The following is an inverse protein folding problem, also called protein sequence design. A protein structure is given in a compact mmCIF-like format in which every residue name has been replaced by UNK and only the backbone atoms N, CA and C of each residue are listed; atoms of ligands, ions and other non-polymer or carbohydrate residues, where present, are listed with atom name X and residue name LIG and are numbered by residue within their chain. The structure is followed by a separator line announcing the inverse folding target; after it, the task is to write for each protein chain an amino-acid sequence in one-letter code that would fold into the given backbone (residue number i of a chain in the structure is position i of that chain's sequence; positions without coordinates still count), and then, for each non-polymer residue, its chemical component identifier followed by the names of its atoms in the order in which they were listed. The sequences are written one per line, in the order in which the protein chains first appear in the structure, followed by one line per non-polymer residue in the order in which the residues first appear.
data_IF_501800815152
#
_entry.id   IF_501800815152
#
_cell.length_a   1.000
_cell.length_b   1.000
_cell.length_c   1.000
_cell.angle_alpha   90.00
_cell.angle_beta   90.00
_cell.angle_gamma   90.00
#
_symmetry.space_group_name_H-M   'P 1'
#
loop_
_entity.id
_entity.type
_entity.pdbx_description
1 polymer ?
#
# COMPACT_ATOMS: atom_id res chain seq x y z
N UNK A 1 -9.87 11.72 17.43
CA UNK A 1 -10.69 10.45 17.46
C UNK A 1 -10.52 10.27 16.16
N UNK A 2 -10.70 8.37 15.91
CA UNK A 2 -10.88 8.47 14.70
C UNK A 2 -12.25 8.89 14.19
N UNK A 3 -12.42 9.28 12.68
CA UNK A 3 -13.39 9.91 11.58
C UNK A 3 -14.29 8.44 11.90
N UNK A 4 -14.22 7.48 12.08
CA UNK A 4 -15.48 6.12 11.72
C UNK A 4 -15.32 5.07 13.01
N UNK A 5 -16.40 4.37 12.91
CA UNK A 5 -16.55 3.75 14.48
C UNK A 5 -16.32 1.95 13.23
N UNK A 6 -15.98 1.31 14.10
CA UNK A 6 -16.30 -0.32 13.16
C UNK A 6 -17.20 -0.58 12.31
N UNK A 7 -18.82 -0.05 12.65
CA UNK A 7 -19.51 -0.55 12.36
C UNK A 7 -19.51 0.51 10.75
N UNK A 8 -19.56 1.54 10.40
CA UNK A 8 -19.14 2.32 9.73
C UNK A 8 -18.23 2.34 8.80
N UNK A 9 -17.22 1.37 8.78
CA UNK A 9 -15.90 1.22 8.18
C UNK A 9 -16.67 -0.38 7.35
N UNK A 10 -17.35 -1.15 8.58
CA UNK A 10 -17.62 -2.48 7.67
C UNK A 10 -19.01 -1.91 6.56
N UNK A 11 -19.51 -0.90 6.76
CA UNK A 11 -20.80 -0.38 5.91
C UNK A 11 -20.16 0.26 4.60
N UNK A 12 -19.44 0.90 4.94
CA UNK A 12 -18.28 1.47 3.96
C UNK A 12 -17.86 0.39 2.95
N UNK A 13 -17.09 -0.41 3.34
CA UNK A 13 -16.59 -2.01 2.58
C UNK A 13 -17.95 -2.66 2.01
N UNK A 14 -18.81 -2.61 2.43
CA UNK A 14 -19.84 -3.71 1.80
C UNK A 14 -21.11 -2.64 1.10
N UNK A 15 -20.28 -1.55 0.65
CA UNK A 15 -20.94 -0.68 -0.70
C UNK A 15 -20.23 -1.15 -1.31
N UNK A 16 -18.43 -1.56 -1.99
CA UNK A 16 -18.27 -2.01 -2.53
C UNK A 16 -18.46 -3.62 -2.95
N UNK A 17 -18.75 -4.35 -2.00
CA UNK A 17 -19.53 -5.70 -2.06
C UNK A 17 -20.54 -5.76 -2.73
N UNK A 18 -21.80 -4.91 -2.09
CA UNK A 18 -22.75 -4.34 -3.38
C UNK A 18 -22.80 -4.45 -4.40
N UNK A 19 -21.52 -3.28 -4.98
CA UNK A 19 -21.73 -2.53 -5.97
C UNK A 19 -21.08 -3.77 -6.97
N UNK A 20 -20.20 -4.47 -6.76
CA UNK A 20 -19.62 -5.52 -7.07
C UNK A 20 -20.46 -7.01 -7.88
N UNK A 21 -21.55 -7.44 -6.50
CA UNK A 21 -22.68 -8.18 -6.47
C UNK A 21 -23.36 -7.78 -8.28
N UNK A 22 -23.62 -6.79 -8.21
CA UNK A 22 -24.74 -6.29 -8.93
C UNK A 22 -23.77 -5.88 -10.73
N UNK A 23 -22.31 -6.45 -10.96
CA UNK A 23 -21.19 -6.73 -12.15
C UNK A 23 -21.14 -5.29 -12.25
N UNK A 24 -20.81 -4.35 -11.34
CA UNK A 24 -20.26 -3.01 -11.90
C UNK A 24 -18.92 -2.77 -11.38
N UNK A 25 -18.28 -3.38 -10.93
CA UNK A 25 -17.12 -3.37 -10.64
C UNK A 25 -16.56 -4.66 -11.72
N UNK A 26 -15.30 -4.13 -12.54
CA UNK A 26 -14.82 -4.94 -13.90
C UNK A 26 -13.39 -5.17 -13.19
N UNK A 27 -13.00 -4.85 -12.29
CA UNK A 27 -11.42 -4.38 -11.73
C UNK A 27 -11.38 -5.50 -10.60
N UNK A 28 -9.61 -6.21 -10.75
CA UNK A 28 -9.39 -6.55 -9.58
C UNK A 28 -8.99 -5.26 -8.13
N UNK A 29 -9.61 -5.71 -6.96
CA UNK A 29 -10.09 -5.27 -5.96
C UNK A 29 -9.40 -6.10 -4.46
N UNK A 30 -9.15 -5.43 -3.88
CA UNK A 30 -8.55 -6.07 -2.47
C UNK A 30 -9.51 -5.25 -1.17
N UNK A 31 -10.91 -6.41 -0.53
CA UNK A 31 -11.59 -6.13 0.26
C UNK A 31 -10.95 -5.74 1.65
N UNK A 32 -11.26 -4.88 2.50
CA UNK A 32 -10.50 -4.66 3.70
C UNK A 32 -11.85 -5.10 4.63
N UNK A 33 -11.15 -5.79 5.76
CA UNK A 33 -12.01 -6.41 6.68
C UNK A 33 -11.37 -7.41 7.72
N UNK A 34 -11.71 -7.50 9.44
CA UNK A 34 -11.33 -8.21 10.21
C UNK A 34 -9.76 -7.09 11.01
N UNK A 35 -10.01 -6.12 10.97
CA UNK A 35 -8.63 -4.68 11.25
C UNK A 35 -9.24 -3.57 12.20
N UNK A 36 -10.53 -3.67 11.74
CA UNK A 36 -10.76 -2.52 11.96
C UNK A 36 -10.73 -1.85 13.35
N UNK A 37 -10.70 -2.50 14.59
CA UNK A 37 -10.79 -2.05 15.70
C UNK A 37 -9.25 -1.54 16.04
N UNK A 38 -7.89 -2.49 15.29
CA UNK A 38 -6.80 -2.22 15.70
C UNK A 38 -6.44 -1.11 14.43
N UNK A 39 -6.83 -0.63 13.44
CA UNK A 39 -6.94 0.35 12.64
C UNK A 39 -7.12 1.58 13.58
N UNK A 40 -8.37 1.91 14.01
CA UNK A 40 -9.25 2.60 14.72
C UNK A 40 -8.41 3.33 16.03
N UNK A 41 -7.50 2.03 16.28
CA UNK A 41 -5.86 2.88 17.55
C UNK A 41 -5.30 3.19 16.92
N UNK A 42 -4.63 2.81 15.85
CA UNK A 42 -3.36 3.36 15.60
C UNK A 42 -3.60 4.79 14.63
N UNK A 43 -4.76 4.65 14.01
CA UNK A 43 -5.39 6.18 13.26
C UNK A 43 -5.38 7.36 14.54
N UNK A 44 -5.90 6.94 15.95
CA UNK A 44 -5.76 7.82 16.54
C UNK A 44 -4.44 8.54 16.92
N UNK A 45 -3.57 7.94 16.80
CA UNK A 45 -2.08 8.48 16.83
C UNK A 45 -1.55 9.14 16.08
N UNK A 46 -2.16 9.21 15.04
CA UNK A 46 -1.70 9.77 13.63
C UNK A 46 -2.14 11.42 13.47
N UNK A 47 -1.23 12.04 13.48
CA UNK A 47 -2.19 13.78 13.28
C UNK A 47 -1.87 14.40 12.01
N UNK A 48 -2.71 15.06 12.02
CA UNK A 48 -2.88 15.97 10.69
C UNK A 48 -1.73 16.30 10.22
N UNK A 49 -1.68 16.26 9.16
CA UNK A 49 -0.14 16.30 7.78
C UNK A 49 0.66 15.20 7.90
N UNK A 50 0.31 14.16 9.01
CA UNK A 50 1.35 13.18 8.63
C UNK A 50 1.05 12.91 7.61
N UNK A 51 2.29 11.44 7.19
CA UNK A 51 2.30 10.78 5.81
C UNK A 51 1.97 9.35 5.88
N UNK A 52 0.68 9.07 5.32
CA UNK A 52 0.20 7.88 5.29
C UNK A 52 0.43 6.51 4.49
N UNK A 53 1.51 5.65 3.97
CA UNK A 53 1.85 4.39 2.96
C UNK A 53 1.52 3.48 3.15
N UNK A 54 0.54 3.13 2.15
CA UNK A 54 -0.31 1.38 2.70
C UNK A 54 -0.36 0.67 1.21
N UNK A 55 -0.19 -0.56 1.53
CA UNK A 55 -0.40 -1.45 0.81
C UNK A 55 -1.88 -1.32 -0.14
N UNK A 56 -1.93 -2.89 -1.53
CA UNK A 56 -2.78 -2.26 -2.04
C UNK A 56 -4.49 -3.16 -1.41
N UNK A 57 -4.26 -3.27 0.19
CA UNK A 57 -5.17 -3.29 0.98
C UNK A 57 -5.49 -2.19 1.43
N UNK A 58 -6.04 -1.20 0.89
CA UNK A 58 -6.30 0.33 1.67
C UNK A 58 -7.15 1.31 2.39
N UNK A 59 -8.55 0.51 1.80
CA UNK A 59 -9.72 1.75 1.89
C UNK A 59 -9.97 2.06 3.15
N UNK A 60 -10.07 1.11 4.29
CA UNK A 60 -10.20 1.16 5.55
C UNK A 60 -9.19 2.36 5.96
N UNK A 61 -7.52 2.32 5.42
CA UNK A 61 -6.31 3.51 5.81
C UNK A 61 -7.08 4.51 5.11
N UNK A 62 -7.48 4.52 3.77
CA UNK A 62 -8.09 5.81 3.14
C UNK A 62 -9.28 6.79 3.86
N UNK A 63 -10.43 6.19 4.45
CA UNK A 63 -11.40 6.34 5.21
C UNK A 63 -10.47 7.45 6.31
N UNK A 64 -9.75 6.56 7.12
CA UNK A 64 -9.66 6.73 8.59
C UNK A 64 -8.42 8.17 8.56
N UNK A 65 -7.68 7.67 6.94
CA UNK A 65 -6.82 9.27 7.09
C UNK A 65 -7.95 10.63 6.36
N UNK A 66 -9.09 10.44 6.35
CA UNK A 66 -10.38 11.36 6.08
C UNK A 66 -10.28 11.63 4.37
N UNK A 67 -10.07 10.24 3.54
CA UNK A 67 -10.55 10.53 2.11
C UNK A 67 -11.64 10.58 2.09
N UNK A 68 -12.22 10.98 1.22
CA UNK A 68 -14.23 10.89 0.90
C UNK A 68 -14.07 9.92 0.48
N UNK A 69 -15.42 9.24 1.02
CA UNK A 69 -15.96 7.66 0.73
C UNK A 69 -15.80 7.63 -1.02
N UNK A 70 -16.73 8.98 -1.25
CA UNK A 70 -17.43 8.38 -2.87
C UNK A 70 -16.06 8.69 -3.66
N UNK A 71 -14.88 9.27 -3.07
CA UNK A 71 -13.90 9.35 -3.85
C UNK A 71 -13.21 7.74 -4.14
N UNK A 72 -13.03 7.03 -3.26
CA UNK A 72 -12.58 5.58 -2.99
C UNK A 72 -13.46 4.91 -3.46
N UNK A 73 -14.94 4.81 -3.54
CA UNK A 73 -15.71 4.42 -4.67
C UNK A 73 -15.40 4.56 -6.10
N UNK A 74 -15.25 5.62 -6.22
CA UNK A 74 -14.99 6.20 -7.74
C UNK A 74 -13.88 5.40 -8.26
N UNK A 75 -12.75 5.82 -7.26
CA UNK A 75 -10.98 5.49 -7.05
C UNK A 75 -11.78 3.60 -7.70
N UNK A 76 -11.75 2.75 -6.41
CA UNK A 76 -12.64 1.42 -7.21
C UNK A 76 -13.25 0.91 -8.43
N UNK A 77 -14.85 1.90 -8.54
CA UNK A 77 -14.80 1.18 -9.80
C UNK A 77 -14.23 2.04 -11.21
N UNK A 78 -13.24 2.68 -10.91
CA UNK A 78 -12.16 2.80 -12.09
C UNK A 78 -11.39 2.31 -12.01
N UNK A 79 -11.20 0.82 -11.47
CA UNK A 79 -9.72 -0.05 -11.62
C UNK A 79 -8.88 0.59 -10.76
N UNK A 80 -8.57 1.60 -10.09
CA UNK A 80 -7.66 1.95 -9.23
C UNK A 80 -7.56 2.01 -7.91
N UNK A 81 -8.34 0.65 -7.94
CA UNK A 81 -8.93 0.10 -5.92
C UNK A 81 -7.24 -0.03 -5.37
N UNK A 82 -5.93 -0.51 -6.02
CA UNK A 82 -4.99 -0.75 -5.26
C UNK A 82 -3.73 0.50 -5.12
N UNK A 83 -4.14 1.37 -6.23
CA UNK A 83 -3.29 2.91 -6.15
C UNK A 83 -4.17 4.27 -5.87
N UNK A 84 -4.96 4.16 -4.66
CA UNK A 84 -5.25 5.23 -4.35
C UNK A 84 -3.99 6.35 -3.41
N UNK A 85 -4.19 7.13 -4.07
CA UNK A 85 -3.76 8.57 -3.59
C UNK A 85 -4.55 9.87 -3.70
N UNK A 86 -3.99 10.82 -2.51
CA UNK A 86 -4.21 12.10 -2.33
C UNK A 86 -2.96 12.78 -1.41
N UNK A 87 -2.33 13.64 -2.95
CA UNK A 87 -1.78 14.37 -2.23
C UNK A 87 -1.74 15.57 -0.97
N UNK A 88 -3.07 16.06 -1.29
CA UNK A 88 -3.51 17.03 0.12
C UNK A 88 -3.30 16.26 1.20
N UNK A 89 -3.89 14.93 1.48
CA UNK A 89 -3.81 14.10 2.84
C UNK A 89 -2.50 13.33 2.92
N UNK A 90 -1.33 13.90 2.09
CA UNK A 90 -0.49 13.02 2.16
C UNK A 90 -0.33 11.42 2.07
N UNK A 91 -1.22 10.76 1.59
CA UNK A 91 -1.74 9.59 1.66
C UNK A 91 -1.38 8.54 0.30
N UNK A 92 -0.90 7.71 0.05
CA UNK A 92 0.10 6.98 -0.58
C UNK A 92 -0.85 5.72 -0.67
N UNK A 93 -0.75 4.73 -1.73
CA UNK A 93 -0.97 3.05 -2.12
C UNK A 93 -0.52 2.77 -3.03
N UNK A 94 0.57 1.34 -2.82
CA UNK A 94 1.11 0.54 -4.17
C UNK A 94 0.71 -0.75 -3.62
N UNK A 95 0.37 -1.48 -4.89
CA UNK A 95 0.23 -2.73 -5.03
C UNK A 95 1.37 -3.29 -5.29
N UNK A 96 2.63 -2.82 -5.07
CA UNK A 96 3.87 -3.52 -5.02
C UNK A 96 4.60 -4.13 -3.93
N UNK A 97 4.42 -5.21 -4.05
CA UNK A 97 5.02 -6.09 -2.76
C UNK A 97 6.55 -5.06 -1.92
N UNK A 98 6.88 -5.00 -1.06
CA UNK A 98 8.17 -4.60 -0.40
C UNK A 98 8.68 -3.08 -1.32
N UNK A 99 7.92 -2.55 -1.99
CA UNK A 99 7.94 -1.82 -2.85
C UNK A 99 7.82 -0.09 -2.06
N UNK A 100 6.81 0.18 -0.70
CA UNK A 100 6.54 0.94 0.03
C UNK A 100 7.61 1.50 1.22
N UNK A 101 7.98 0.81 1.62
CA UNK A 101 8.86 0.67 2.75
C UNK A 101 9.75 1.61 2.65
N UNK A 102 11.07 1.51 1.80
CA UNK A 102 12.25 2.31 0.95
C UNK A 102 11.18 3.89 0.73
N UNK A 103 10.44 3.87 0.08
CA UNK A 103 9.94 5.35 0.09
C UNK A 103 9.32 5.96 1.12
N UNK A 104 8.55 5.50 1.83
CA UNK A 104 8.52 5.74 3.25
C UNK A 104 9.70 6.33 4.19
N UNK A 105 10.47 5.65 4.05
CA UNK A 105 12.15 5.68 4.78
C UNK A 105 12.94 7.10 4.01
N UNK A 106 12.32 7.39 2.34
CA UNK A 106 12.84 8.27 2.06
C UNK A 106 12.04 9.87 2.26
N UNK A 107 10.79 9.46 2.28
CA UNK A 107 9.58 10.87 2.73
C UNK A 107 10.19 11.08 4.18
N UNK A 108 10.46 9.93 5.20
CA UNK A 108 10.94 10.54 6.83
C UNK A 108 12.47 11.07 6.61
N UNK A 109 13.24 10.79 6.19
CA UNK A 109 14.73 11.51 5.82
C UNK A 109 14.48 13.24 5.81
N UNK A 110 13.42 13.02 4.61
CA UNK A 110 13.27 14.58 4.02
C UNK A 110 12.28 15.47 4.78
N UNK A 111 11.31 14.58 6.35
CA UNK A 111 10.71 15.44 7.11
C UNK A 111 12.05 15.47 8.34
N UNK A 112 12.85 14.81 8.55
CA UNK A 112 13.86 14.96 9.50
C UNK A 112 14.89 16.48 9.11
N UNK A 113 15.31 16.33 7.52
CA UNK A 113 16.25 16.92 6.88
C UNK A 113 15.60 18.83 7.08
N UNK A 114 14.42 18.61 6.69
CA UNK A 114 13.38 20.29 7.26
C UNK A 114 13.21 20.62 8.41
N UNK A 115 13.38 19.83 9.01
CA UNK A 115 12.95 19.81 10.78
C UNK A 115 11.56 19.51 11.11
N UNK A 116 10.84 19.11 10.07
CA UNK A 116 9.41 18.69 10.32
C UNK A 116 9.09 18.30 11.79
N UNK A 117 7.99 18.54 12.15
CA UNK A 117 7.53 17.55 13.42
C UNK A 117 6.59 16.59 12.72
N UNK A 118 6.71 16.42 11.80
CA UNK A 118 5.29 15.17 10.85
C UNK A 118 6.16 14.01 11.06
N UNK A 119 5.32 12.93 10.78
CA UNK A 119 5.21 11.55 10.79
C UNK A 119 5.41 10.77 9.65
N UNK A 120 6.13 9.47 9.29
CA UNK A 120 5.54 8.83 8.58
C UNK A 120 5.01 7.82 8.98
N UNK A 121 3.77 7.09 8.50
CA UNK A 121 3.06 5.87 8.99
C UNK A 121 2.89 4.93 7.62
N UNK A 122 3.52 3.53 7.68
CA UNK A 122 3.84 2.52 6.83
C UNK A 122 2.88 1.49 6.65
N UNK A 123 2.54 1.00 6.50
CA UNK A 123 1.37 -0.18 6.28
C UNK A 123 1.62 -0.81 5.48
N UNK A 124 2.01 -2.07 6.04
CA UNK A 124 2.70 -3.78 5.51
C UNK A 124 1.94 -4.74 5.96
N UNK A 125 1.89 -6.04 4.83
CA UNK A 125 1.16 -7.04 4.98
C UNK A 125 2.45 -7.85 5.92
N UNK A 126 2.31 -8.82 6.32
CA UNK A 126 3.11 -9.87 6.88
C UNK A 126 3.71 -10.90 5.17
N UNK A 127 3.34 -10.74 4.19
CA UNK A 127 4.29 -11.24 3.05
C UNK A 127 5.20 -9.94 2.20
N UNK A 128 5.33 -8.70 2.69
CA UNK A 128 5.76 -7.48 2.39
C UNK A 128 6.93 -7.84 3.69
N UNK A 129 6.29 -7.96 4.93
CA UNK A 129 7.55 -8.33 6.17
C UNK A 129 9.39 -9.18 5.58
N UNK A 130 8.46 -10.60 4.67
CA UNK A 130 9.45 -11.08 4.15
C UNK A 130 10.41 -10.31 2.84
N UNK A 131 10.50 -9.48 2.55
CA UNK A 131 11.37 -8.90 1.52
C UNK A 131 13.04 -8.24 2.37
N UNK A 132 13.66 -8.10 1.45
CA UNK A 132 15.10 -7.74 2.11
C UNK A 132 14.67 -6.18 2.00
N UNK A 133 13.75 -5.70 1.14
CA UNK A 133 13.44 -4.19 0.66
C UNK A 133 12.68 -3.57 2.49
N UNK A 134 12.36 -4.06 2.83
CA UNK A 134 11.54 -4.20 4.22
C UNK A 134 12.68 -4.36 5.34
N UNK A 135 13.44 -5.52 5.37
CA UNK A 135 14.58 -5.02 6.24
C UNK A 135 16.11 -3.94 6.00
N UNK A 136 16.10 -3.56 4.75
CA UNK A 136 16.69 -2.52 4.22
C UNK A 136 16.42 -1.48 4.81
N UNK A 137 14.89 -1.12 4.46
CA UNK A 137 14.53 0.33 5.08
C UNK A 137 14.10 0.78 6.92
N UNK A 138 13.88 -0.62 7.15
CA UNK A 138 13.94 -0.95 8.92
C UNK A 138 15.07 -0.40 9.49
N UNK A 139 16.46 -0.93 8.73
CA UNK A 139 17.89 -0.53 9.30
C UNK A 139 18.02 0.76 9.29
N UNK A 140 17.49 1.20 8.00
CA UNK A 140 18.22 3.00 7.64
C UNK A 140 17.10 3.46 8.46
N UNK A 141 16.33 3.63 8.96
CA UNK A 141 14.84 4.53 9.73
C UNK A 141 15.30 4.23 11.09
N UNK A 142 15.92 3.11 11.45
CA UNK A 142 16.48 2.82 13.08
C UNK A 142 17.74 3.35 13.06
N UNK A 143 18.66 3.12 12.32
CA UNK A 143 20.11 3.80 12.62
C UNK A 143 19.87 5.52 12.50
N UNK A 144 19.21 6.02 11.71
CA UNK A 144 19.10 7.31 11.28
C UNK A 144 18.21 8.34 12.14
N UNK A 145 17.39 7.31 13.00
CA UNK A 145 16.24 7.79 14.14
C UNK A 145 15.16 8.85 13.26
N UNK A 146 14.71 7.95 12.22
CA UNK A 146 14.04 8.69 11.20
C UNK A 146 12.23 8.43 11.70
N UNK A 147 11.50 9.69 11.21
CA UNK A 147 10.28 9.72 12.07
C UNK A 147 9.43 9.29 10.87
N UNK A 148 9.39 8.10 11.38
CA UNK A 148 8.80 6.29 10.68
C UNK A 148 8.59 5.40 11.54
N UNK A 149 7.17 4.95 11.29
CA UNK A 149 6.50 4.27 11.90
C UNK A 149 6.18 2.81 10.84
N UNK A 150 6.46 1.51 11.04
CA UNK A 150 6.18 0.75 10.29
C UNK A 150 5.31 0.10 10.99
N UNK A 151 4.16 -0.24 10.18
CA UNK A 151 3.08 -1.45 11.00
C UNK A 151 2.71 -2.70 10.02
N UNK A 152 2.88 -3.71 11.01
CA UNK A 152 3.00 -5.16 10.07
C UNK A 152 1.21 -5.42 10.29
N UNK A 153 0.28 -5.55 9.20
CA UNK A 153 -0.48 -5.87 9.28
C UNK A 153 -0.28 -7.40 8.81
N UNK A 154 -0.48 -8.49 10.23
CA UNK A 154 -0.37 -10.13 10.10
C UNK A 154 -1.76 -10.58 10.17
N UNK A 155 -2.23 -10.90 9.26
CA UNK A 155 -2.90 -12.03 8.81
C UNK A 155 -2.95 -13.77 8.52
N UNK A 156 -1.30 -13.55 8.45
CA UNK A 156 -0.50 -14.66 8.54
C UNK A 156 -0.31 -15.89 7.13
N UNK A 157 -1.39 -14.58 5.82
CA UNK A 157 -1.34 -15.50 4.52
C UNK A 157 -0.80 -13.93 3.68
N UNK A 158 0.01 -14.45 2.78
CA UNK A 158 0.45 -13.69 1.12
C UNK A 158 0.64 -14.38 0.30
N UNK A 159 -1.05 -13.40 -0.82
CA UNK A 159 -1.45 -14.46 -1.28
C UNK A 159 -2.56 -15.66 -0.90
N UNK A 160 -1.72 -16.56 -0.84
CA UNK A 160 -2.26 -17.74 -0.67
C UNK A 160 -1.75 -18.84 0.69
N UNK A 161 -0.57 -18.49 0.28
CA UNK A 161 0.32 -19.05 1.07
C UNK A 161 0.52 -18.60 2.68
N UNK A 162 0.32 -19.54 3.33
CA UNK A 162 0.72 -18.99 5.39
C UNK A 162 2.19 -19.04 5.42
N UNK A 163 2.46 -18.71 6.94
CA UNK A 163 3.98 -18.36 6.98
C UNK A 163 4.25 -19.84 7.10
N UNK A 164 3.86 -21.15 7.72
CA UNK A 164 4.39 -22.24 7.70
C UNK A 164 4.59 -22.68 5.85
N UNK A 165 4.01 -22.51 5.19
CA UNK A 165 3.99 -22.88 3.31
C UNK A 165 5.20 -22.12 2.84
N UNK A 166 5.44 -20.91 3.47
CA UNK A 166 6.31 -20.05 3.30
C UNK A 166 7.79 -20.05 3.53
N UNK A 167 7.70 -20.70 5.28
CA UNK A 167 9.16 -20.66 5.46
C UNK A 167 9.21 -22.02 6.66
N UNK A 168 8.24 -22.90 6.39
CA UNK A 168 8.25 -24.15 7.41
C UNK A 168 8.37 -23.49 8.63
N UNK A 169 7.80 -22.84 9.80
CA UNK A 169 7.33 -22.16 10.77
C UNK A 169 6.68 -20.73 11.02
N UNK A 170 5.93 -21.01 11.74
CA UNK A 170 5.70 -19.28 12.52
C UNK A 170 6.35 -18.35 13.24
N UNK A 171 7.73 -18.53 12.59
CA UNK A 171 8.49 -17.49 13.35
C UNK A 171 8.64 -16.44 12.55
N UNK A 172 8.93 -15.42 13.81
CA UNK A 172 8.66 -14.12 14.00
C UNK A 172 9.66 -13.41 14.19
N UNK A 173 10.21 -12.40 13.11
CA UNK A 173 11.65 -11.69 13.60
C UNK A 173 11.45 -10.81 14.96
N UNK A 174 12.24 -9.98 15.43
CA UNK A 174 12.23 -9.37 16.61
C UNK A 174 12.25 -7.98 15.96
N UNK A 175 11.64 -7.37 15.74
CA UNK A 175 12.03 -5.83 14.99
C UNK A 175 12.27 -4.80 16.33
N UNK A 176 12.74 -3.40 15.74
CA UNK A 176 13.18 -2.13 16.82
C UNK A 176 11.65 -1.97 16.89
N UNK A 177 12.14 -1.05 18.11
CA UNK A 177 10.96 -0.18 18.22
C UNK A 177 10.07 1.01 16.99
N UNK A 178 10.49 0.85 16.00
CA UNK A 178 10.01 1.60 14.97
C UNK A 178 8.98 0.89 13.87
N UNK A 179 9.22 -0.52 14.52
CA UNK A 179 7.89 -1.57 13.61
C UNK A 179 7.15 -2.06 15.00
N UNK A 180 5.58 -2.19 14.78
CA UNK A 180 5.01 -2.44 15.21
C UNK A 180 4.24 -3.60 14.62
N UNK A 181 3.68 -4.52 15.23
CA UNK A 181 2.89 -5.17 14.33
C UNK A 181 1.34 -6.20 15.27
N UNK A 182 0.49 -5.91 14.35
CA UNK A 182 -0.72 -6.66 14.82
C UNK A 182 -1.17 -8.09 14.24
N UNK A 183 -1.85 -8.84 14.67
CA UNK A 183 -1.87 -9.78 13.85
C UNK A 183 -4.01 -9.82 13.83
N UNK A 184 -4.76 -10.40 12.61
CA UNK A 184 -6.42 -10.24 12.50
C UNK A 184 -6.20 -11.59 11.67
N UNK A 185 -7.59 -11.66 11.56
CA UNK A 185 -8.84 -12.83 11.02
C UNK A 185 -8.79 -12.04 9.94
N UNK A 186 -8.33 -12.11 8.44
CA UNK A 186 -9.17 -11.46 7.03
C UNK A 186 -10.05 -11.94 7.44
N UNK A 187 -11.48 -10.97 7.02
CA UNK A 187 -12.87 -11.58 6.83
C UNK A 187 -12.50 -11.95 4.95
N UNK A 188 -12.70 -11.57 4.35
CA UNK A 188 -12.64 -11.59 2.97
C UNK A 188 -11.30 -12.31 2.42
N UNK A 189 -11.70 -13.30 1.06
CA UNK A 189 -10.38 -13.85 0.20
C UNK A 189 -9.18 -12.97 -0.16
N UNK A 190 -8.19 -13.64 -0.52
CA UNK A 190 -7.08 -12.57 -0.59
C UNK A 190 -7.27 -11.56 -2.07
N UNK A 191 -7.73 -12.52 -3.13
CA UNK A 191 -8.00 -11.06 -4.44
C UNK A 191 -8.79 -12.48 -5.10
N UNK A 192 -9.44 -13.28 -4.51
CA UNK A 192 -10.49 -14.22 -5.26
C UNK A 192 -11.75 -13.87 -5.38
N UNK A 193 -11.38 -13.51 -6.44
CA UNK A 193 -12.30 -13.73 -7.48
C UNK A 193 -13.26 -14.80 -7.67
N UNK A 194 -12.87 -16.30 -7.57
CA UNK A 194 -13.62 -17.13 -8.04
C UNK A 194 -14.95 -17.32 -7.18
N UNK A 195 -15.10 -17.06 -5.95
CA UNK A 195 -17.05 -16.79 -5.48
C UNK A 195 -17.53 -15.68 -6.33
N UNK A 196 -16.70 -14.43 -6.32
CA UNK A 196 -16.97 -12.90 -6.93
C UNK A 196 -16.64 -12.56 -8.36
N UNK A 197 -16.03 -13.71 -9.10
CA UNK A 197 -15.89 -13.13 -10.36
C UNK A 197 -16.77 -14.29 -11.33
N UNK A 198 -17.29 -14.01 -12.21
CA UNK A 198 -17.65 -14.33 -13.52
C UNK A 198 -16.24 -14.04 -14.46
N UNK A 199 -15.13 -14.98 -14.64
CA UNK A 199 -14.43 -14.55 -15.85
C UNK A 199 -14.40 -13.96 -16.83
N UNK A 200 -15.54 -14.46 -17.22
CA UNK A 200 -15.88 -14.11 -18.50
C UNK A 200 -16.25 -12.89 -18.39
N UNK A 201 -16.62 -12.27 -17.69
CA UNK A 201 -16.39 -10.58 -17.49
C UNK A 201 -14.82 -10.01 -18.26
N UNK A 202 -13.45 -10.85 -17.21
CA UNK A 202 -12.20 -10.25 -17.85
C UNK A 202 -12.19 -10.30 -19.44
N UNK A 203 -12.92 -11.67 -19.99
CA UNK A 203 -12.66 -11.69 -21.32
C UNK A 203 -13.07 -10.70 -21.87
N UNK A 204 -14.14 -9.52 -21.68
CA UNK A 204 -14.65 -8.48 -22.55
C UNK A 204 -14.04 -7.01 -21.98
N UNK A 205 -13.03 -6.69 -21.39
CA UNK A 205 -12.06 -6.09 -20.90
C UNK A 205 -10.51 -6.21 -21.92
N UNK A 206 -10.24 -7.36 -22.21
CA UNK A 206 -9.17 -7.35 -23.56
C UNK A 206 -9.18 -6.06 -24.54
N UNK A 207 -10.69 -5.78 -24.81
CA UNK A 207 -10.33 -4.25 -25.68
C UNK A 207 -10.33 -3.30 -25.11
N UNK A 208 -10.36 -2.51 -23.87
CA UNK A 208 -10.12 -1.37 -23.23
C UNK A 208 -8.52 -1.23 -22.59
N UNK A 209 -7.84 -2.55 -23.26
CA UNK A 209 -6.54 -2.57 -22.65
C UNK A 209 -5.44 -0.81 -23.38
N UNK A 210 -6.41 -0.48 -24.73
CA UNK A 210 -5.62 0.26 -25.56
C UNK A 210 -5.94 2.18 -24.68
N UNK A 211 -7.03 2.17 -23.91
CA UNK A 211 -7.47 3.49 -23.03
C UNK A 211 -6.58 3.49 -21.79
N UNK A 212 -5.98 2.40 -20.86
CA UNK A 212 -5.54 2.86 -19.94
C UNK A 212 -4.05 2.84 -19.76
N UNK A 213 -3.20 2.39 -20.54
CA UNK A 213 -2.16 2.31 -20.33
C UNK A 213 -1.60 3.80 -21.20
N UNK A 214 -1.39 5.39 -20.68
CA UNK A 214 -0.87 6.16 -21.44
C UNK A 214 -0.55 5.91 -22.54
N UNK A 215 -0.70 6.40 -23.61
CA UNK A 215 0.47 6.24 -24.85
C UNK A 215 1.36 6.78 -24.69
N UNK A 216 2.30 5.55 -24.76
CA UNK A 216 3.48 5.38 -24.51
C UNK A 216 4.20 6.32 -25.56
N UNK A 217 3.84 6.55 -26.62
CA UNK A 217 4.34 7.06 -27.40
C UNK A 217 4.76 8.49 -27.02
N UNK A 218 4.02 9.11 -26.30
CA UNK A 218 4.02 10.12 -25.68
C UNK A 218 5.14 10.59 -24.66
N UNK A 219 5.84 9.39 -24.67
CA UNK A 219 7.26 9.37 -23.61
C UNK A 219 8.26 8.87 -24.42
N UNK A 220 9.14 10.26 -24.41
CA UNK A 220 10.38 10.17 -25.58
C UNK A 220 10.69 8.86 -25.31
N UNK A 221 10.81 8.03 -26.40
CA UNK A 221 11.72 6.97 -26.18
C UNK A 221 12.84 6.80 -26.14
N UNK A 222 13.77 6.34 -24.88
CA UNK A 222 14.73 6.40 -24.67
C UNK A 222 15.40 5.57 -25.57
N UNK A 223 15.65 6.32 -26.74
CA UNK A 223 16.34 5.43 -27.91
C UNK A 223 17.95 4.82 -27.95
N UNK A 224 18.80 5.28 -26.58
CA UNK A 224 20.12 5.38 -26.73
C UNK A 224 20.44 4.74 -25.15
N UNK A 225 19.99 3.62 -24.43
CA UNK A 225 20.63 3.01 -22.92
C UNK A 225 22.22 3.56 -23.00
N UNK A 226 23.22 3.67 -24.07
CA UNK A 226 24.66 3.60 -24.28
C UNK A 226 24.59 4.95 -24.36
N UNK A 227 23.99 6.00 -24.72
CA UNK A 227 24.66 7.55 -24.72
C UNK A 227 24.42 7.97 -23.37
N UNK A 228 23.28 7.55 -22.58
CA UNK A 228 23.17 8.05 -21.38
C UNK A 228 24.13 7.62 -20.33
N UNK A 229 24.79 6.43 -20.77
CA UNK A 229 25.81 5.47 -19.74
C UNK A 229 27.09 6.12 -20.08
N UNK A 230 27.55 7.18 -21.32
CA UNK A 230 28.61 7.41 -21.39
C UNK A 230 28.78 9.05 -20.76
N UNK A 231 27.68 9.39 -20.74
CA UNK A 231 27.95 11.10 -20.07
C UNK A 231 28.13 10.52 -18.36
N UNK A 232 27.85 9.50 -17.97
CA UNK A 232 28.00 9.31 -16.24
C UNK A 232 29.32 8.83 -16.43
N UNK A 233 30.68 9.40 -16.40
CA UNK A 233 31.85 8.62 -16.09
C UNK A 233 32.03 8.52 -14.58
N UNK A 234 31.83 7.34 -13.82
CA UNK A 234 31.60 7.34 -12.49
C UNK A 234 33.23 7.93 -12.13
N UNK A 235 33.94 8.74 -12.37
CA UNK A 235 35.23 9.02 -11.90
C UNK A 235 34.92 10.80 -11.43
N UNK A 236 34.26 11.11 -11.85
CA UNK A 236 33.85 12.84 -11.38
C UNK A 236 33.31 12.80 -9.79
N UNK A 237 32.69 11.68 -9.49
CA UNK A 237 32.06 11.94 -8.25
C UNK A 237 33.21 11.80 -6.78
N UNK A 238 34.37 11.71 -7.34
CA UNK A 238 34.88 10.94 -5.96
C UNK A 238 36.20 11.99 -5.83
N UNK A 239 35.97 13.10 -6.52
CA UNK A 239 37.55 14.13 -6.17
C UNK A 239 36.49 15.54 -5.86
N UNK A 240 35.43 15.86 -4.76
CA UNK A 240 35.01 16.87 -4.12
C UNK A 240 34.42 16.51 -2.60
#
# INVERSE_FOLDING_TARGET
MARYSKKELIELEDKIVYKYKDNKLPFLFHLCGGNEEQLIKIFNQINDGDYVFVTHRNHYHAYLHGIDPDIVLDRVSNGRSMFLYDREKNFFSSAIVGGIPEIAAGVALALKNKGSNKKVWCFIGDGAEDTGHFYAAVRYVQSNKLPCQFIIEDNDISIEASKEDRWGSDYLFKWPECVTRYKYTLKYPHARIEEFCDLSIASKFKKTDKEYFPDLKKYPKIENIEEASSELSFNEAVTE
#
